data_IF_501190360170
#
_entry.id   IF_501190360170
#
_cell.length_a   1.000
_cell.length_b   1.000
_cell.length_c   1.000
_cell.angle_alpha   90.00
_cell.angle_beta   90.00
_cell.angle_gamma   90.00
#
_symmetry.space_group_name_H-M   'P 1'
#
loop_
_entity.id
_entity.type
_entity.pdbx_description
1 polymer ?
#
# COMPACT_ATOMS: atom_id res chain seq x y z
N UNK A 1 -6.90 20.26 -7.23
CA UNK A 1 -5.97 19.10 -6.08
C UNK A 1 -5.51 20.20 -5.47
N UNK A 2 -5.12 19.99 -3.93
CA UNK A 2 -4.51 21.06 -3.25
C UNK A 2 -2.79 20.68 -3.27
N UNK A 3 -2.14 21.86 -3.41
CA UNK A 3 -0.39 21.85 -3.36
C UNK A 3 -0.17 20.71 -2.51
N UNK A 4 -0.52 21.19 -1.03
CA UNK A 4 -0.36 20.50 0.17
C UNK A 4 -0.07 18.79 -0.08
N UNK A 5 -1.48 18.31 -0.88
CA UNK A 5 -1.43 17.07 -0.58
C UNK A 5 -0.36 16.39 -2.05
N UNK A 6 -0.01 17.07 -2.95
CA UNK A 6 0.82 16.89 -4.00
C UNK A 6 2.45 16.55 -3.29
N UNK A 7 2.46 17.32 -2.37
CA UNK A 7 3.60 17.58 -1.73
C UNK A 7 3.96 16.52 -0.81
N UNK A 8 2.73 15.82 -0.11
CA UNK A 8 2.87 15.05 0.99
C UNK A 8 3.31 13.58 0.27
N UNK A 9 2.62 13.66 -0.87
CA UNK A 9 2.60 12.22 -1.93
C UNK A 9 3.99 12.17 -2.18
N UNK A 10 4.31 13.46 -2.78
CA UNK A 10 6.35 13.41 -2.98
C UNK A 10 6.97 13.00 -1.53
N UNK A 11 6.91 12.92 -0.65
CA UNK A 11 7.23 12.93 0.74
C UNK A 11 6.87 11.71 0.70
N UNK A 12 6.32 10.97 0.83
CA UNK A 12 5.92 9.66 0.99
C UNK A 12 6.32 8.83 0.05
N UNK A 13 6.35 9.10 -0.95
CA UNK A 13 7.39 8.20 -2.22
C UNK A 13 9.10 8.36 -2.16
N UNK A 14 9.43 9.23 -1.45
CA UNK A 14 11.00 9.64 -0.94
C UNK A 14 11.41 9.09 -0.17
N UNK A 15 9.93 8.64 1.01
CA UNK A 15 10.40 7.81 2.16
C UNK A 15 10.64 6.51 1.10
N UNK A 16 9.82 5.94 0.36
CA UNK A 16 9.88 4.43 -0.09
C UNK A 16 11.26 4.55 -0.52
N UNK A 17 11.66 5.74 -1.40
CA UNK A 17 12.64 5.01 -2.24
C UNK A 17 14.17 5.16 -1.14
N UNK A 18 14.53 6.01 -0.08
CA UNK A 18 15.37 6.00 1.09
C UNK A 18 15.77 4.99 1.95
N UNK A 19 14.28 3.85 1.74
CA UNK A 19 14.06 2.64 2.68
C UNK A 19 14.55 1.16 1.58
N UNK A 20 14.92 1.71 0.30
CA UNK A 20 15.22 0.35 -0.49
C UNK A 20 16.52 -0.19 0.05
N UNK A 21 17.40 0.58 0.58
CA UNK A 21 18.88 -0.24 0.72
C UNK A 21 18.89 -0.97 1.90
N UNK A 22 17.68 -0.82 2.86
CA UNK A 22 16.99 -1.12 3.80
C UNK A 22 15.94 -3.06 3.76
N UNK A 23 16.12 -3.13 2.78
CA UNK A 23 14.98 -4.08 1.93
C UNK A 23 14.74 -5.32 2.74
N UNK A 24 16.27 -6.16 2.94
CA UNK A 24 16.67 -7.35 3.95
C UNK A 24 16.16 -7.13 5.07
N UNK A 25 16.00 -6.11 5.65
CA UNK A 25 15.80 -6.04 6.79
C UNK A 25 14.61 -6.39 7.41
N UNK A 26 14.63 -7.01 8.94
CA UNK A 26 13.30 -7.76 9.06
C UNK A 26 13.04 -7.61 10.83
N UNK A 27 11.74 -7.38 11.20
CA UNK A 27 11.85 -7.37 13.06
C UNK A 27 10.43 -8.20 12.98
N UNK A 28 10.67 -9.17 13.61
CA UNK A 28 9.78 -10.77 13.80
C UNK A 28 8.78 -9.94 15.16
N UNK A 29 8.82 -8.84 15.57
CA UNK A 29 7.72 -8.47 16.54
C UNK A 29 7.07 -7.40 15.99
N UNK A 30 7.35 -7.00 14.87
CA UNK A 30 6.85 -5.90 13.98
C UNK A 30 6.03 -6.63 12.93
N UNK A 31 6.43 -7.55 11.86
CA UNK A 31 5.64 -8.15 10.91
C UNK A 31 6.70 -9.40 10.71
N UNK A 32 5.97 -10.53 10.05
CA UNK A 32 6.55 -12.12 9.28
C UNK A 32 7.47 -11.32 8.21
N UNK A 33 7.24 -10.43 7.43
CA UNK A 33 8.09 -9.70 6.23
C UNK A 33 9.15 -9.07 6.56
N UNK A 34 9.92 -9.31 5.59
CA UNK A 34 10.96 -7.92 5.39
C UNK A 34 10.36 -6.52 5.01
N UNK A 35 11.51 -5.30 5.15
CA UNK A 35 11.01 -4.11 4.47
C UNK A 35 10.64 -4.22 2.72
N UNK A 36 11.00 -4.92 2.25
CA UNK A 36 11.21 -5.42 0.45
C UNK A 36 9.96 -5.65 0.33
N UNK A 37 9.19 -6.35 0.98
CA UNK A 37 7.77 -6.99 1.32
C UNK A 37 7.06 -5.66 0.99
N UNK A 38 7.17 -5.01 1.94
CA UNK A 38 6.62 -3.96 2.57
C UNK A 38 6.52 -3.37 1.43
N UNK A 39 7.93 -2.65 0.91
CA UNK A 39 8.30 -1.56 -0.16
C UNK A 39 7.45 -2.13 -1.64
N UNK A 40 7.60 -3.61 -2.27
CA UNK A 40 6.93 -3.85 -3.12
C UNK A 40 5.12 -3.65 -3.11
N UNK A 41 4.78 -4.10 -2.02
CA UNK A 41 3.18 -3.69 -2.01
C UNK A 41 2.82 -2.74 -1.94
N UNK A 42 3.75 -2.13 -1.02
CA UNK A 42 2.86 -0.27 -1.27
C UNK A 42 2.98 -0.05 -2.75
N UNK A 43 4.01 -0.06 -3.70
CA UNK A 43 4.02 0.65 -4.98
C UNK A 43 3.39 -0.53 -5.86
N UNK A 44 2.83 -1.83 -5.46
CA UNK A 44 1.92 -2.30 -6.55
C UNK A 44 0.34 -1.88 -6.28
N UNK A 45 0.06 -1.34 -4.30
CA UNK A 45 -1.07 -1.14 -4.27
C UNK A 45 -0.82 0.16 -5.20
N UNK A 46 -0.10 1.60 -5.12
CA UNK A 46 0.00 2.66 -5.53
C UNK A 46 -0.81 2.60 -7.07
N UNK A 47 -0.08 1.77 -7.46
CA UNK A 47 -0.21 1.35 -9.51
C UNK A 47 -1.60 1.33 -9.42
N UNK A 48 -2.23 -0.40 -8.66
CA UNK A 48 -3.11 -0.58 -8.81
C UNK A 48 -4.17 0.76 -8.41
N UNK A 49 -4.28 1.28 -7.35
CA UNK A 49 -5.44 2.22 -6.90
C UNK A 49 -5.41 3.55 -8.31
N UNK A 50 -4.11 3.78 -8.69
CA UNK A 50 -4.41 4.82 -9.63
C UNK A 50 -4.46 4.68 -10.93
N UNK A 51 -4.60 3.42 -11.12
CA UNK A 51 -5.22 3.06 -12.55
C UNK A 51 -6.84 2.83 -11.80
N UNK A 52 -6.90 2.09 -11.36
CA UNK A 52 -8.83 2.02 -11.28
C UNK A 52 -9.19 3.29 -11.18
N UNK A 53 -8.75 4.41 -9.99
CA UNK A 53 -9.35 5.61 -9.78
C UNK A 53 -9.75 6.17 -11.25
N UNK A 54 -8.16 6.07 -12.52
CA UNK A 54 -8.12 6.73 -13.67
C UNK A 54 -9.59 6.10 -14.66
N UNK A 55 -9.46 4.94 -14.60
CA UNK A 55 -11.03 4.27 -15.21
C UNK A 55 -11.77 4.16 -14.65
N UNK A 56 -11.70 4.32 -13.19
CA UNK A 56 -13.66 4.95 -12.92
C UNK A 56 -14.26 6.07 -13.08
N UNK A 57 -15.81 5.52 -12.55
CA UNK A 57 -16.86 6.16 -13.10
C UNK A 57 -17.65 6.81 -12.18
N UNK A 58 -17.52 8.36 -11.78
CA UNK A 58 -18.40 8.14 -10.71
C UNK A 58 -19.88 7.99 -10.69
N UNK A 59 -20.93 7.92 -11.67
CA UNK A 59 -21.84 7.66 -11.92
C UNK A 59 -22.11 5.92 -11.10
N UNK A 60 -21.04 4.88 -11.43
CA UNK A 60 -21.10 4.56 -10.88
C UNK A 60 -21.35 3.50 -9.58
N UNK A 61 -20.98 4.57 -8.96
CA UNK A 61 -20.69 4.91 -7.41
C UNK A 61 -22.48 4.42 -6.70
N UNK A 62 -22.10 3.04 -6.14
CA UNK A 62 -23.64 2.84 -5.04
C UNK A 62 -22.84 2.29 -3.74
N UNK A 63 -23.68 3.30 -2.72
CA UNK A 63 -23.43 2.91 -1.46
C UNK A 63 -23.96 1.35 -0.98
N UNK A 64 -22.87 1.15 -0.39
CA UNK A 64 -22.89 -0.68 0.07
C UNK A 64 -22.75 -0.61 1.56
N UNK A 65 -23.52 -0.34 2.49
CA UNK A 65 -23.54 -0.59 3.78
C UNK A 65 -22.26 -1.69 4.38
N UNK A 66 -21.28 -1.64 5.15
CA UNK A 66 -20.42 -2.05 5.97
C UNK A 66 -20.07 -2.05 7.01
N UNK A 67 -20.54 -3.20 8.11
CA UNK A 67 -20.91 -2.71 9.65
C UNK A 67 -19.01 -2.79 9.95
N UNK A 68 -18.21 -3.54 9.69
CA UNK A 68 -16.59 -3.76 9.79
C UNK A 68 -16.36 -2.18 9.42
N UNK A 69 -16.37 -1.49 8.36
CA UNK A 69 -15.66 -0.35 7.84
C UNK A 69 -16.68 1.05 8.68
N UNK A 70 -17.23 0.59 9.20
CA UNK A 70 -18.07 1.65 10.14
C UNK A 70 -17.58 2.07 11.33
N UNK A 71 -17.64 0.36 12.14
CA UNK A 71 -16.57 0.48 13.24
C UNK A 71 -15.08 0.84 13.28
N UNK A 72 -14.95 0.40 12.21
CA UNK A 72 -13.14 0.29 12.25
C UNK A 72 -12.37 1.50 11.58
N UNK A 73 -13.11 1.91 10.70
CA UNK A 73 -12.90 3.40 10.12
C UNK A 73 -12.39 4.95 11.05
N UNK A 74 -13.41 4.61 12.15
CA UNK A 74 -13.33 6.20 12.93
C UNK A 74 -12.25 5.43 14.04
N UNK A 75 -12.24 4.53 14.19
CA UNK A 75 -10.69 4.45 15.16
C UNK A 75 -9.85 4.10 14.99
N UNK A 76 -9.74 4.26 13.47
CA UNK A 76 -8.07 4.39 13.00
C UNK A 76 -7.38 3.07 13.38
N UNK A 77 -8.63 1.76 13.39
CA UNK A 77 -7.96 0.35 13.90
C UNK A 77 -7.99 -0.52 12.92
N UNK A 78 -6.91 -1.14 12.62
CA UNK A 78 -7.54 -2.69 11.34
C UNK A 78 -6.49 -3.97 12.26
N UNK A 79 -7.61 -4.65 12.54
CA UNK A 79 -7.19 -6.11 13.17
C UNK A 79 -5.79 -6.75 12.38
N UNK A 80 -4.60 -6.54 13.05
CA UNK A 80 -3.57 -7.57 12.37
C UNK A 80 -3.94 -8.95 12.38
N UNK A 81 -3.13 -9.46 11.30
CA UNK A 81 -3.59 -11.34 10.90
C UNK A 81 -4.49 -11.46 10.55
N UNK A 82 -5.62 -10.57 10.38
CA UNK A 82 -6.82 -11.07 9.87
C UNK A 82 -7.26 -11.10 8.51
N UNK A 83 -6.47 -10.20 7.99
CA UNK A 83 -6.57 -10.07 6.80
C UNK A 83 -5.50 -10.35 5.80
N UNK A 84 -5.66 -10.88 4.40
CA UNK A 84 -4.46 -11.09 3.31
C UNK A 84 -4.79 -9.67 2.51
N UNK A 85 -3.49 -9.96 1.32
CA UNK A 85 -3.51 -8.85 0.57
C UNK A 85 -3.44 -9.28 -0.91
N UNK A 86 -4.98 -8.74 -1.39
CA UNK A 86 -4.95 -9.48 -2.78
C UNK A 86 -3.87 -10.05 -3.58
N UNK A 87 -4.11 -11.22 -4.22
CA UNK A 87 -2.94 -11.64 -5.45
C UNK A 87 -2.60 -11.16 -5.87
N UNK A 88 -3.20 -9.98 -6.67
CA UNK A 88 -2.68 -9.17 -8.01
C UNK A 88 -1.50 -7.77 -7.50
N UNK A 89 -1.39 -7.91 -5.98
CA UNK A 89 -0.79 -6.58 -5.30
C UNK A 89 0.53 -7.32 -4.03
N UNK A 90 0.08 -8.81 -4.25
CA UNK A 90 0.88 -9.85 -3.56
C UNK A 90 2.48 -9.45 -4.43
N UNK A 91 3.29 -9.06 -3.02
CA UNK A 91 4.85 -9.64 -4.05
C UNK A 91 5.35 -11.07 -3.85
N UNK A 92 6.05 -10.65 -4.84
CA UNK A 92 6.69 -12.52 -4.76
C UNK A 92 7.41 -12.61 -3.27
N UNK A 93 7.87 -14.18 -3.62
CA UNK A 93 8.69 -14.59 -1.96
C UNK A 93 9.51 -14.20 -2.13
N UNK A 94 10.45 -13.83 -3.30
CA UNK A 94 12.39 -13.28 -3.57
C UNK A 94 11.89 -12.29 -3.87
N UNK A 95 12.51 -10.60 -3.47
CA UNK A 95 12.29 -9.11 -3.65
C UNK A 95 13.76 -8.46 -4.46
N UNK A 96 13.82 -8.52 -5.43
CA UNK A 96 15.26 -7.98 -5.94
C UNK A 96 15.59 -6.59 -6.03
N UNK A 97 16.70 -5.46 -5.65
CA UNK A 97 16.46 -4.48 -5.40
C UNK A 97 16.08 -3.90 -6.93
N UNK A 98 16.18 -4.68 -8.17
CA UNK A 98 15.67 -4.39 -9.81
C UNK A 98 13.86 -3.96 -9.70
N UNK A 99 13.44 -5.03 -8.64
CA UNK A 99 11.80 -4.89 -8.86
C UNK A 99 11.49 -3.62 -8.29
N UNK A 100 11.97 -3.17 -7.11
CA UNK A 100 11.63 -1.32 -6.37
C UNK A 100 12.00 -0.52 -7.25
N UNK A 101 12.93 -0.63 -8.81
CA UNK A 101 13.50 0.19 -9.10
C UNK A 101 12.32 0.39 -10.28
N UNK A 102 11.25 -0.64 -10.60
CA UNK A 102 10.84 -0.75 -12.12
C UNK A 102 9.53 -0.10 -12.04
N UNK A 103 9.48 0.73 -10.82
CA UNK A 103 7.92 1.23 -10.65
C UNK A 103 7.48 2.44 -11.48
#
# INVERSE_FOLDING_TARGET
MSIKRIKALYQLLAEIEENIPLKDKTNPEVTKSDIGWQLDHSLKVFNAVSEWTAKSNPKDYKREFNFWRTILFPLKYIPRGRVKAPKFVSPPEIITSDDLHKF
#
